data_IF_219406093836
#
_entry.id   IF_219406093836
#
_cell.length_a   1.000
_cell.length_b   1.000
_cell.length_c   1.000
_cell.angle_alpha   90.00
_cell.angle_beta   90.00
_cell.angle_gamma   90.00
#
_symmetry.space_group_name_H-M   'P 1'
#
loop_
_entity.id
_entity.type
_entity.pdbx_description
1 polymer ?
#
# COMPACT_ATOMS: atom_id res chain seq x y z
N UNK A 1 18.80 -14.93 -9.25
CA UNK A 1 17.33 -14.08 -9.36
C UNK A 1 18.33 -12.77 -9.48
N UNK A 2 18.14 -11.36 -10.15
CA UNK A 2 18.11 -10.12 -10.39
C UNK A 2 17.13 -9.71 -9.00
N UNK A 3 18.10 -8.83 -8.00
CA UNK A 3 17.52 -7.76 -7.29
C UNK A 3 16.88 -6.68 -7.96
N UNK A 4 15.79 -7.11 -7.78
CA UNK A 4 14.75 -5.83 -8.40
C UNK A 4 14.61 -4.49 -7.57
N UNK A 5 14.88 -3.40 -7.78
CA UNK A 5 14.02 -2.59 -7.22
C UNK A 5 12.73 -2.14 -7.55
N UNK A 6 11.81 -1.82 -7.04
CA UNK A 6 10.91 -1.18 -7.43
C UNK A 6 10.06 -0.15 -6.76
N UNK A 7 9.09 0.45 -7.41
CA UNK A 7 8.41 2.07 -6.62
C UNK A 7 7.02 1.96 -7.25
N UNK A 8 6.14 1.87 -5.60
CA UNK A 8 4.73 1.91 -5.69
C UNK A 8 3.92 3.57 -5.68
N UNK A 9 3.35 4.09 -6.59
CA UNK A 9 2.91 5.28 -6.29
C UNK A 9 1.67 5.71 -5.85
N UNK A 10 1.18 6.19 -4.82
CA UNK A 10 -0.15 7.07 -4.86
C UNK A 10 -0.30 8.04 -5.32
N UNK A 11 -1.34 8.83 -5.20
CA UNK A 11 -1.98 9.99 -5.64
C UNK A 11 -2.60 10.80 -4.83
N UNK A 12 -3.17 11.88 -4.26
CA UNK A 12 -4.23 11.99 -3.69
C UNK A 12 -4.72 13.92 -3.79
N UNK A 13 -5.63 14.11 -3.81
CA UNK A 13 -5.71 15.62 -3.70
C UNK A 13 -6.57 15.84 -2.23
N UNK A 14 -6.10 16.49 -1.39
CA UNK A 14 -6.64 17.12 0.42
C UNK A 14 -6.99 18.19 -0.02
N UNK A 15 -8.34 17.77 0.28
CA UNK A 15 -9.47 18.86 0.22
C UNK A 15 -9.41 19.90 1.21
N UNK A 16 -8.87 19.42 2.32
CA UNK A 16 -8.80 20.26 3.87
C UNK A 16 -8.01 21.82 3.42
N UNK A 17 -6.53 21.26 2.76
CA UNK A 17 -5.68 22.17 2.50
C UNK A 17 -5.50 22.42 1.23
N UNK A 18 -6.06 22.17 0.31
CA UNK A 18 -6.39 22.21 -1.12
C UNK A 18 -4.93 22.42 -1.55
N UNK A 19 -4.64 20.96 -1.30
CA UNK A 19 -3.36 20.50 -2.34
C UNK A 19 -3.36 18.93 -2.61
N UNK A 20 -2.20 19.18 -3.89
CA UNK A 20 -2.01 17.57 -4.13
C UNK A 20 -0.93 16.79 -3.41
N UNK A 21 -1.09 15.43 -3.22
CA UNK A 21 -0.21 14.66 -2.85
C UNK A 21 -0.05 13.51 -3.33
N UNK A 22 1.40 13.34 -3.60
CA UNK A 22 2.24 11.96 -4.34
C UNK A 22 2.92 11.74 -3.18
N UNK A 23 2.08 10.19 -3.02
CA UNK A 23 3.76 9.31 -2.30
C UNK A 23 4.08 7.91 -2.92
N UNK A 24 5.44 8.16 -2.90
CA UNK A 24 6.34 7.28 -3.44
C UNK A 24 7.37 6.21 -2.27
N UNK A 25 6.61 5.16 -2.30
CA UNK A 25 7.25 4.15 -1.91
C UNK A 25 8.53 3.17 -2.42
N UNK A 26 9.39 3.19 -2.43
CA UNK A 26 10.77 2.64 -3.66
C UNK A 26 11.34 1.63 -2.37
N UNK A 27 10.92 0.32 -2.86
CA UNK A 27 11.63 -0.91 -2.31
C UNK A 27 12.96 -0.87 -2.98
N UNK A 28 14.03 -1.50 -2.25
CA UNK A 28 15.08 -1.95 -2.54
C UNK A 28 15.58 -3.41 -1.59
N UNK A 29 16.41 -4.43 -2.24
CA UNK A 29 17.18 -4.99 -1.50
C UNK A 29 18.11 -4.34 -0.03
N UNK A 30 18.21 -5.84 0.81
CA UNK A 30 18.86 -5.98 2.14
C UNK A 30 19.23 -6.71 2.29
N UNK A 31 20.18 -7.65 1.76
CA UNK A 31 20.46 -8.64 2.17
C UNK A 31 19.44 -9.72 1.74
N UNK A 32 19.49 -11.10 1.84
CA UNK A 32 19.12 -12.36 1.38
C UNK A 32 17.25 -12.14 1.68
N UNK A 33 16.97 -12.03 0.62
CA UNK A 33 15.18 -12.57 0.64
C UNK A 33 14.81 -11.23 1.52
N UNK A 34 15.42 -10.10 1.84
CA UNK A 34 15.10 -8.91 2.79
C UNK A 34 15.13 -7.44 1.60
N UNK A 35 14.15 -7.05 2.00
CA UNK A 35 14.01 -5.50 1.22
C UNK A 35 14.02 -4.47 2.53
N UNK A 36 14.41 -3.71 1.66
CA UNK A 36 13.90 -2.00 3.15
C UNK A 36 13.38 -1.08 1.79
N UNK A 37 12.24 -0.34 2.70
CA UNK A 37 11.53 0.46 2.20
C UNK A 37 11.57 2.01 2.61
N UNK A 38 11.63 2.76 1.76
CA UNK A 38 11.81 4.33 1.31
C UNK A 38 10.61 5.38 1.12
N UNK A 39 9.94 5.43 2.09
CA UNK A 39 8.70 6.57 1.90
C UNK A 39 9.00 7.84 1.63
N UNK A 40 8.63 8.49 0.28
CA UNK A 40 8.87 10.31 0.37
C UNK A 40 7.58 10.51 -0.01
N UNK A 41 7.18 11.95 0.27
CA UNK A 41 5.75 12.79 -0.02
C UNK A 41 5.83 13.55 -0.44
N UNK A 42 5.31 14.04 -1.64
CA UNK A 42 5.24 15.27 -2.49
C UNK A 42 4.58 15.90 -2.03
N UNK A 43 4.48 17.35 -2.27
CA UNK A 43 3.26 18.51 -1.97
C UNK A 43 2.95 19.75 -3.08
N UNK A 44 2.48 19.69 -3.98
CA UNK A 44 2.41 20.32 -5.06
C UNK A 44 2.77 21.83 -4.29
N UNK A 45 2.20 22.21 -3.77
CA UNK A 45 2.32 23.78 -3.19
C UNK A 45 3.28 23.84 -2.85
N UNK A 46 4.23 23.26 -1.79
CA UNK A 46 5.55 23.94 -1.95
C UNK A 46 6.75 22.84 -2.59
N UNK A 47 6.09 22.33 -3.35
CA UNK A 47 6.92 21.58 -4.65
C UNK A 47 8.32 20.79 -4.27
N UNK A 48 7.94 20.19 -3.22
CA UNK A 48 9.36 19.49 -2.81
C UNK A 48 8.93 18.40 -2.57
N UNK A 49 9.71 17.23 -2.20
CA UNK A 49 9.91 16.19 -1.40
C UNK A 49 10.38 16.21 -0.49
N UNK A 50 9.15 15.32 0.97
CA UNK A 50 10.13 14.96 2.24
C UNK A 50 9.97 13.79 2.34
N UNK A 51 10.69 12.90 3.61
CA UNK A 51 10.80 11.99 3.79
C UNK A 51 9.68 12.13 5.44
N UNK A 52 9.67 10.82 5.12
CA UNK A 52 8.47 10.27 6.12
C UNK A 52 9.01 8.95 6.87
N UNK A 53 8.78 8.62 8.01
CA UNK A 53 9.21 7.18 8.81
C UNK A 53 9.02 6.33 8.06
N UNK A 54 10.26 5.39 8.20
CA UNK A 54 10.04 3.73 7.05
C UNK A 54 8.80 2.84 7.79
N UNK A 55 8.88 2.42 7.11
CA UNK A 55 8.12 0.57 7.50
C UNK A 55 8.43 -0.66 7.57
N UNK A 56 8.21 -1.43 8.25
CA UNK A 56 9.11 -3.08 8.54
C UNK A 56 8.24 -3.67 7.80
N UNK A 57 7.87 -3.59 6.69
CA UNK A 57 7.44 -4.13 5.81
C UNK A 57 8.20 -4.93 4.46
N UNK A 58 8.46 -5.70 3.86
CA UNK A 58 9.69 -6.10 2.98
C UNK A 58 9.02 -5.54 1.86
N UNK A 59 7.96 -6.05 0.63
CA UNK A 59 7.98 -5.79 -0.26
C UNK A 59 6.50 -5.17 -0.69
N UNK A 60 6.34 -4.13 -1.38
CA UNK A 60 5.31 -3.82 -2.02
C UNK A 60 5.11 -4.90 -3.39
N UNK A 61 3.79 -5.08 -3.50
CA UNK A 61 3.49 -6.33 -4.00
C UNK A 61 2.51 -5.95 -5.22
N UNK A 62 2.11 -4.96 -5.21
CA UNK A 62 0.99 -4.79 -6.50
C UNK A 62 1.67 -2.87 -6.98
N UNK A 63 1.80 -2.36 -8.22
CA UNK A 63 1.94 -1.43 -9.18
C UNK A 63 1.55 -0.05 -8.63
N UNK A 64 0.76 -0.53 -7.80
CA UNK A 64 -0.39 0.64 -7.74
C UNK A 64 -1.02 0.75 -6.38
N UNK A 65 -0.92 2.10 -5.47
CA UNK A 65 -1.84 2.24 -4.23
C UNK A 65 -2.70 2.83 -4.33
N UNK A 66 -4.12 2.74 -3.35
CA UNK A 66 -5.30 3.46 -3.63
C UNK A 66 -5.54 4.63 -2.32
N UNK A 67 -5.64 5.67 -2.73
CA UNK A 67 -5.80 6.98 -1.77
C UNK A 67 -7.74 6.81 -1.15
N UNK A 68 -7.84 6.85 0.26
CA UNK A 68 -9.25 6.61 0.72
C UNK A 68 -9.25 7.61 1.82
N UNK A 69 -9.71 8.94 1.64
CA UNK A 69 -10.21 10.18 2.63
C UNK A 69 -8.97 10.13 3.06
N UNK A 70 -7.54 11.03 2.34
CA UNK A 70 -6.19 10.75 3.09
C UNK A 70 -5.40 9.80 3.97
N UNK A 71 -5.93 8.40 3.29
CA UNK A 71 -4.84 7.06 3.59
C UNK A 71 -4.74 6.79 2.52
N UNK A 72 -3.63 6.16 2.55
CA UNK A 72 -2.95 5.39 1.21
C UNK A 72 -2.94 4.03 1.60
N UNK A 73 -3.35 2.86 0.69
CA UNK A 73 -3.87 2.20 1.24
C UNK A 73 -3.17 0.90 -0.73
N UNK A 74 -2.47 -0.23 0.10
CA UNK A 74 -1.55 -1.02 -1.15
C UNK A 74 -1.18 -2.37 0.30
N UNK A 75 -0.72 -3.21 -1.25
CA UNK A 75 -0.24 -4.95 -0.54
C UNK A 75 0.79 -4.83 -0.21
N UNK A 76 1.62 -5.44 0.75
CA UNK A 76 2.77 -5.67 1.27
C UNK A 76 3.10 -6.98 1.26
N UNK A 77 4.06 -8.34 1.39
CA UNK A 77 4.63 -9.38 2.04
C UNK A 77 4.89 -8.50 3.32
N UNK A 78 5.19 -9.44 4.05
CA UNK A 78 5.48 -9.23 5.31
C UNK A 78 6.57 -11.02 5.53
N UNK A 79 8.14 -11.24 5.85
CA UNK A 79 8.28 -12.13 6.01
C UNK A 79 8.70 -11.98 7.76
N UNK A 80 8.47 -13.49 7.89
CA UNK A 80 8.64 -14.20 9.50
C UNK A 80 9.82 -15.25 9.76
N UNK A 81 10.67 -14.78 8.22
CA UNK A 81 11.70 -16.18 8.47
C UNK A 81 11.29 -17.62 8.02
N UNK A 82 9.87 -17.59 8.33
CA UNK A 82 9.29 -19.32 7.47
C UNK A 82 8.08 -19.44 6.92
N UNK A 83 8.29 -17.99 6.52
CA UNK A 83 6.48 -17.93 5.61
C UNK A 83 6.57 -16.17 5.38
N UNK A 84 6.23 -16.24 3.62
CA UNK A 84 5.89 -14.84 3.33
C UNK A 84 4.44 -14.74 3.11
N UNK A 85 4.02 -13.63 3.93
CA UNK A 85 2.54 -13.46 3.95
C UNK A 85 2.12 -11.99 3.66
N UNK A 86 0.96 -12.21 2.86
CA UNK A 86 0.46 -10.85 1.93
C UNK A 86 -0.68 -10.20 2.95
N UNK A 87 -0.37 -8.64 3.57
CA UNK A 87 -0.89 -8.39 3.89
C UNK A 87 -1.58 -6.56 3.61
N UNK A 88 -2.77 -6.09 3.85
CA UNK A 88 -3.28 -4.95 3.18
C UNK A 88 -2.75 -3.80 4.37
N UNK A 89 -1.78 -2.77 3.69
CA UNK A 89 -1.06 -2.14 4.49
C UNK A 89 -1.61 -0.46 4.27
N UNK A 90 -1.75 0.38 5.49
CA UNK A 90 -2.67 1.72 5.26
C UNK A 90 -1.43 2.82 5.83
N UNK A 91 -1.37 3.38 5.35
CA UNK A 91 -0.51 4.80 5.96
C UNK A 91 -1.72 6.19 5.78
N UNK A 92 -2.11 6.46 6.94
CA UNK A 92 -2.66 8.04 7.66
C UNK A 92 -1.44 8.79 7.11
N UNK A 93 -1.60 10.08 5.92
CA UNK A 93 -0.86 10.66 5.87
C UNK A 93 -0.95 12.07 7.07
N UNK A 94 -2.18 12.43 7.31
CA UNK A 94 -2.16 13.82 8.56
C UNK A 94 -1.58 12.58 9.96
N UNK A 95 -1.47 11.47 10.13
CA UNK A 95 -0.83 10.91 10.94
C UNK A 95 0.65 10.67 10.83
N UNK A 96 1.36 10.00 9.80
CA UNK A 96 2.19 9.51 9.24
C UNK A 96 2.55 8.21 10.20
N UNK A 97 1.12 7.72 10.34
CA UNK A 97 1.37 6.47 10.89
C UNK A 97 1.10 4.90 9.80
N UNK A 98 1.59 3.97 10.46
CA UNK A 98 1.08 2.98 9.49
C UNK A 98 -0.08 1.72 9.83
N UNK A 99 -0.85 0.65 9.71
CA UNK A 99 -1.16 0.01 9.94
C UNK A 99 -1.38 -1.28 9.01
N UNK A 100 -1.42 -2.63 9.52
CA UNK A 100 -1.82 -3.57 8.51
C UNK A 100 -3.43 -3.27 8.88
N UNK A 101 -4.18 -3.45 7.53
CA UNK A 101 -5.84 -3.52 7.93
C UNK A 101 -6.23 -4.80 7.77
N UNK A 102 -7.33 -5.13 8.76
CA UNK A 102 -7.85 -6.62 8.69
C UNK A 102 -8.14 -7.11 7.23
N UNK A 103 -7.57 -8.06 6.67
CA UNK A 103 -8.18 -9.01 5.77
C UNK A 103 -9.68 -9.77 6.13
N UNK A 104 -10.94 -9.85 5.73
CA UNK A 104 -11.78 -10.98 5.61
C UNK A 104 -10.86 -12.28 5.51
N UNK A 105 -11.34 -12.99 6.63
CA UNK A 105 -10.37 -14.74 6.80
C UNK A 105 -10.91 -15.87 5.87
N UNK A 106 -11.51 -15.45 4.49
CA UNK A 106 -12.32 -15.88 3.00
C UNK A 106 -10.92 -16.08 2.80
N UNK A 107 -10.62 -15.00 2.41
CA UNK A 107 -9.22 -14.26 1.80
C UNK A 107 -7.83 -14.43 2.14
N UNK A 108 -7.41 -14.95 3.13
CA UNK A 108 -6.32 -15.49 3.69
C UNK A 108 -5.68 -16.43 3.29
N UNK A 109 -6.44 -17.42 2.15
CA UNK A 109 -5.80 -19.13 2.12
C UNK A 109 -5.15 -18.91 0.69
N UNK A 110 -5.72 -17.73 -0.22
CA UNK A 110 -5.08 -17.46 -1.52
C UNK A 110 -4.16 -17.20 -1.82
N UNK A 111 -3.23 -17.92 -2.50
CA UNK A 111 -2.10 -17.59 -2.45
C UNK A 111 -1.67 -16.77 -3.83
N UNK A 112 -2.79 -16.96 -4.65
CA UNK A 112 -2.48 -16.25 -6.06
C UNK A 112 -2.96 -15.00 -5.88
N UNK A 113 -3.84 -14.52 -5.35
CA UNK A 113 -4.40 -13.05 -4.94
C UNK A 113 -4.01 -11.66 -4.92
N UNK A 114 -4.07 -11.17 -6.33
CA UNK A 114 -4.06 -9.55 -6.52
C UNK A 114 -5.17 -9.16 -5.92
N UNK A 115 -5.56 -8.11 -5.13
CA UNK A 115 -6.41 -7.55 -5.07
C UNK A 115 -6.46 -6.80 -5.90
N UNK A 116 -7.39 -6.07 -6.55
CA UNK A 116 -7.77 -4.55 -6.91
C UNK A 116 -8.38 -3.33 -6.17
N UNK A 117 -7.81 -2.57 -5.78
CA UNK A 117 -8.26 -1.38 -4.96
C UNK A 117 -9.13 -0.30 -5.52
N UNK A 118 -9.96 -0.08 -5.06
CA UNK A 118 -11.03 0.74 -5.93
C UNK A 118 -11.61 1.50 -4.77
N UNK A 119 -12.48 3.04 -4.88
CA UNK A 119 -13.05 3.95 -4.44
C UNK A 119 -14.35 4.27 -5.07
N UNK A 120 -15.59 3.57 -4.29
CA UNK A 120 -16.58 4.15 -4.16
C UNK A 120 -17.32 5.20 -3.13
N UNK A 121 -17.66 6.38 -3.82
CA UNK A 121 -18.28 7.13 -2.45
C UNK A 121 -17.45 7.06 -1.09
N UNK A 122 -15.80 7.64 -1.15
CA UNK A 122 -15.00 7.24 -0.20
C UNK A 122 -14.68 6.22 0.51
N UNK A 123 -15.33 5.32 0.20
CA UNK A 123 -15.17 3.75 0.81
C UNK A 123 -14.14 3.03 0.21
N UNK A 124 -13.44 2.38 1.02
CA UNK A 124 -12.42 1.27 0.30
C UNK A 124 -12.85 -0.08 -0.37
N UNK A 125 -13.01 -0.14 -1.92
CA UNK A 125 -13.34 -1.27 -2.46
C UNK A 125 -12.53 -2.22 -2.73
N UNK A 126 -12.56 -3.42 -2.69
CA UNK A 126 -11.38 -4.56 -2.83
C UNK A 126 -11.89 -5.59 -3.77
N UNK A 127 -11.75 -5.39 -4.98
CA UNK A 127 -11.90 -6.16 -6.09
C UNK A 127 -11.07 -7.87 -6.29
N UNK A 128 -11.43 -9.00 -6.06
CA UNK A 128 -11.28 -10.05 -6.13
C UNK A 128 -11.33 -10.63 -7.49
N UNK A 129 -9.96 -10.94 -8.03
CA UNK A 129 -10.24 -11.70 -9.30
C UNK A 129 -10.39 -13.44 -8.45
N UNK A 130 -11.14 -13.92 -8.30
CA UNK A 130 -11.43 -15.40 -7.74
C UNK A 130 -11.91 -16.13 -9.04
N UNK A 131 -11.32 -17.22 -9.42
CA UNK A 131 -12.43 -18.01 -10.58
C UNK A 131 -13.53 -18.17 -10.00
N UNK A 132 -14.37 -17.56 -8.90
CA UNK A 132 -15.70 -17.49 -8.60
C UNK A 132 -16.16 -15.99 -7.41
N UNK A 133 -16.77 -15.42 -8.34
CA UNK A 133 -17.19 -14.23 -8.15
C UNK A 133 -17.56 -13.70 -6.41
N UNK A 134 -16.93 -12.86 -6.18
CA UNK A 134 -17.22 -12.45 -4.83
C UNK A 134 -16.85 -10.99 -4.94
N UNK A 135 -17.66 -10.04 -4.87
CA UNK A 135 -17.55 -8.19 -4.23
C UNK A 135 -17.34 -8.17 -2.84
N UNK A 136 -16.47 -7.94 -2.09
CA UNK A 136 -16.75 -7.60 -0.69
C UNK A 136 -17.23 -6.10 -0.18
N UNK A 137 -17.85 -5.65 0.20
CA UNK A 137 -17.92 -4.27 0.43
C UNK A 137 -17.69 -3.67 2.36
N UNK A 138 -16.09 -3.44 2.60
CA UNK A 138 -16.51 -3.43 3.78
C UNK A 138 -16.46 -1.66 4.21
N UNK A 139 -17.59 -1.62 5.29
CA UNK A 139 -18.63 -0.52 5.12
C UNK A 139 -17.69 -0.22 6.90
#
# INVERSE_FOLDING_TARGET
MGERMFTVYGFDYDNFIDDYKVVAISSYPNGENSYKNKVKVYTMRSNCWRRIQEFPFSEPYNESATFVSGVLIWTAFYSNGSSYKRSIISLDLGKETYKEVFQPLDCRQALDFRPTFGVLRDCLCIMYNVSVRQIQLCG
#
